data_IF_348200362423
#
_entry.id   IF_348200362423
#
_cell.length_a   1.000
_cell.length_b   1.000
_cell.length_c   1.000
_cell.angle_alpha   90.00
_cell.angle_beta   90.00
_cell.angle_gamma   90.00
#
_symmetry.space_group_name_H-M   'P 1'
#
loop_
_entity.id
_entity.type
_entity.pdbx_description
1 polymer ?
#
# COMPACT_ATOMS: atom_id res chain seq x y z
N UNK A 1 20.13 -5.52 77.03
CA UNK A 1 19.91 -5.37 75.47
C UNK A 1 19.46 -6.82 74.66
N UNK A 2 18.62 -6.72 74.13
CA UNK A 2 18.19 -7.67 73.28
C UNK A 2 18.97 -7.22 71.71
N UNK A 3 19.36 -8.49 71.00
CA UNK A 3 20.17 -8.12 70.10
C UNK A 3 19.12 -8.13 68.90
N UNK A 4 18.94 -7.19 68.21
CA UNK A 4 17.96 -7.64 67.13
C UNK A 4 18.97 -8.04 65.86
N UNK A 5 18.07 -9.52 65.80
CA UNK A 5 18.17 -10.22 64.54
C UNK A 5 17.68 -9.67 63.46
N UNK A 6 18.47 -9.63 62.85
CA UNK A 6 18.20 -8.47 61.16
C UNK A 6 17.99 -9.69 60.40
N UNK A 7 16.63 -10.11 59.55
CA UNK A 7 16.51 -11.17 58.69
C UNK A 7 16.47 -10.54 57.41
N UNK A 8 17.43 -10.47 56.41
CA UNK A 8 17.74 -10.40 55.00
C UNK A 8 17.17 -11.14 54.27
N UNK A 9 15.91 -10.86 53.67
CA UNK A 9 15.08 -12.01 52.57
C UNK A 9 16.22 -11.18 51.38
N UNK A 10 17.06 -12.29 51.05
CA UNK A 10 17.21 -12.33 49.59
C UNK A 10 16.17 -13.15 48.70
N UNK A 11 15.45 -11.79 48.05
CA UNK A 11 14.77 -12.33 46.83
C UNK A 11 15.70 -12.76 45.29
N UNK A 12 15.83 -13.99 45.05
CA UNK A 12 16.05 -14.31 44.37
C UNK A 12 15.25 -13.89 42.80
N UNK A 13 15.73 -13.78 42.19
CA UNK A 13 15.40 -13.13 41.11
C UNK A 13 15.71 -14.57 40.02
N UNK A 14 14.72 -14.91 39.73
CA UNK A 14 14.73 -16.63 38.55
C UNK A 14 15.60 -15.75 37.46
N UNK A 15 17.02 -16.52 37.35
CA UNK A 15 17.43 -16.34 35.92
C UNK A 15 16.81 -16.17 34.72
N UNK A 16 16.73 -15.38 33.82
CA UNK A 16 16.02 -15.43 32.54
C UNK A 16 16.61 -16.71 31.66
N UNK A 17 15.47 -17.54 31.18
CA UNK A 17 15.46 -18.70 30.08
C UNK A 17 16.45 -18.49 28.80
N UNK A 18 16.89 -19.43 28.84
CA UNK A 18 17.72 -19.10 26.98
C UNK A 18 16.28 -18.61 25.48
N UNK A 19 15.35 -18.88 26.04
CA UNK A 19 14.57 -18.47 25.14
C UNK A 19 13.99 -16.94 25.25
N UNK A 20 14.24 -16.74 27.12
CA UNK A 20 13.62 -14.96 27.53
C UNK A 20 14.64 -14.30 26.90
N UNK A 21 16.38 -14.57 26.76
CA UNK A 21 17.27 -14.22 26.31
C UNK A 21 17.07 -13.79 25.07
N UNK A 22 17.06 -15.05 24.31
CA UNK A 22 16.36 -14.76 22.47
C UNK A 22 15.53 -13.53 22.31
N UNK A 23 14.27 -14.16 22.73
CA UNK A 23 13.30 -12.90 22.92
C UNK A 23 13.51 -11.25 23.04
N UNK A 24 14.49 -10.95 24.15
CA UNK A 24 14.99 -9.82 24.29
C UNK A 24 15.90 -9.41 23.14
N UNK A 25 16.71 -10.61 22.66
CA UNK A 25 18.05 -9.85 21.84
C UNK A 25 17.20 -9.59 19.91
N UNK A 26 15.90 -10.32 19.94
CA UNK A 26 15.50 -9.93 18.99
C UNK A 26 14.63 -8.71 18.74
N UNK A 27 14.04 -8.63 20.11
CA UNK A 27 13.21 -7.36 20.21
C UNK A 27 14.09 -5.65 20.07
N UNK A 28 15.59 -6.03 20.80
CA UNK A 28 16.05 -5.34 20.72
C UNK A 28 16.61 -4.66 19.50
N UNK A 29 17.20 -5.93 18.70
CA UNK A 29 17.61 -5.47 17.32
C UNK A 29 16.24 -4.92 16.30
N UNK A 30 15.43 -5.47 16.62
CA UNK A 30 14.27 -4.49 15.66
C UNK A 30 14.16 -3.56 16.39
N UNK A 31 14.00 -3.17 17.60
CA UNK A 31 13.88 -1.64 18.26
C UNK A 31 15.16 -1.11 17.48
N UNK A 32 16.49 -1.23 17.47
CA UNK A 32 17.47 -0.72 17.21
C UNK A 32 17.60 -0.51 15.31
N UNK A 33 17.06 -1.36 15.03
CA UNK A 33 16.44 -1.26 13.24
C UNK A 33 15.71 0.32 13.21
N UNK A 34 14.50 -0.22 13.84
CA UNK A 34 13.53 1.53 13.71
C UNK A 34 13.76 2.22 14.12
N UNK A 35 14.59 3.01 15.27
CA UNK A 35 15.68 3.92 15.18
C UNK A 35 16.19 4.29 14.86
N UNK A 36 16.90 3.30 13.83
CA UNK A 36 17.86 3.54 13.00
C UNK A 36 17.83 4.23 11.58
N UNK A 37 16.48 3.03 11.36
CA UNK A 37 16.20 3.44 9.51
C UNK A 37 14.59 4.36 9.43
N UNK A 38 14.06 4.25 10.91
CA UNK A 38 12.50 4.76 10.51
C UNK A 38 12.12 6.18 11.56
N UNK A 39 12.64 5.54 12.66
CA UNK A 39 11.97 6.92 13.66
C UNK A 39 12.59 6.72 14.65
N UNK A 40 12.80 7.81 15.62
CA UNK A 40 13.11 8.15 16.64
C UNK A 40 11.75 8.19 18.00
N UNK A 41 10.76 8.23 17.51
CA UNK A 41 9.64 8.26 18.63
C UNK A 41 9.28 7.63 19.08
N UNK A 42 9.81 6.93 20.48
CA UNK A 42 9.17 5.95 21.27
C UNK A 42 7.76 5.61 21.15
N UNK A 43 6.70 6.63 21.20
CA UNK A 43 5.10 5.57 20.78
C UNK A 43 5.43 5.05 19.37
N UNK A 44 5.88 5.79 18.03
CA UNK A 44 5.60 4.49 16.84
C UNK A 44 6.51 3.21 17.01
N UNK A 45 7.45 3.60 18.35
CA UNK A 45 8.49 2.12 18.36
C UNK A 45 7.74 1.10 18.94
N UNK A 46 7.00 1.23 19.91
CA UNK A 46 5.83 0.53 20.93
C UNK A 46 4.61 0.39 20.02
N UNK A 47 4.25 1.06 19.21
CA UNK A 47 3.21 0.95 18.26
C UNK A 47 4.04 -0.24 16.99
N UNK A 48 5.35 -0.50 15.98
CA UNK A 48 5.40 -1.71 15.75
C UNK A 48 5.77 -2.75 16.17
N UNK A 49 6.18 -2.73 17.79
CA UNK A 49 7.04 -3.74 18.62
C UNK A 49 5.44 -4.32 18.77
N UNK A 50 4.52 -3.94 19.14
CA UNK A 50 2.75 -4.16 19.09
C UNK A 50 2.58 -5.31 18.26
N UNK A 51 2.68 -4.38 16.76
CA UNK A 51 2.63 -5.28 15.45
C UNK A 51 3.17 -6.65 15.35
N UNK A 52 4.75 -6.60 15.93
CA UNK A 52 5.42 -7.59 15.60
C UNK A 52 5.65 -8.81 16.63
N UNK A 53 5.22 -8.21 18.45
CA UNK A 53 4.39 -9.67 19.10
C UNK A 53 3.06 -9.72 18.43
N UNK A 54 2.32 -9.59 17.72
CA UNK A 54 0.32 -9.74 17.18
C UNK A 54 1.16 -10.73 16.42
N UNK A 55 2.10 -10.45 14.84
CA UNK A 55 2.03 -11.12 14.42
C UNK A 55 3.14 -12.58 14.62
N UNK A 56 4.07 -12.19 15.81
CA UNK A 56 4.56 -13.89 16.04
C UNK A 56 3.80 -14.40 16.89
N UNK A 57 2.65 -13.95 17.25
CA UNK A 57 2.02 -14.67 18.15
C UNK A 57 1.30 -15.92 17.07
N UNK A 58 0.97 -15.21 15.84
CA UNK A 58 0.04 -15.65 14.66
C UNK A 58 0.82 -16.60 13.68
N UNK A 59 2.03 -16.96 14.25
CA UNK A 59 3.11 -16.90 12.86
C UNK A 59 3.37 -16.46 11.75
N UNK A 60 3.21 -15.36 11.65
CA UNK A 60 2.81 -14.55 10.12
C UNK A 60 4.47 -14.11 9.94
N UNK A 61 5.74 -14.44 10.91
CA UNK A 61 6.82 -13.75 10.29
C UNK A 61 7.88 -14.62 10.14
N UNK A 62 8.94 -15.05 8.62
CA UNK A 62 9.19 -15.27 8.08
C UNK A 62 10.98 -15.74 9.34
N UNK A 63 11.63 -16.89 9.33
CA UNK A 63 13.01 -16.73 9.80
C UNK A 63 13.80 -16.19 9.76
N UNK A 64 13.61 -15.07 9.04
CA UNK A 64 14.81 -13.98 8.69
C UNK A 64 13.78 -12.65 8.76
N UNK A 65 12.85 -12.39 9.26
CA UNK A 65 12.32 -11.34 9.38
C UNK A 65 13.04 -10.01 9.65
N UNK A 66 13.40 -10.08 11.15
CA UNK A 66 14.48 -9.39 11.93
C UNK A 66 15.93 -9.13 10.93
N UNK A 67 16.81 -9.97 10.60
CA UNK A 67 17.95 -10.18 10.13
C UNK A 67 17.63 -9.20 8.70
N UNK A 68 16.92 -9.50 8.05
CA UNK A 68 16.56 -8.42 6.96
C UNK A 68 16.05 -6.77 6.65
N UNK A 69 16.29 -6.57 8.24
CA UNK A 69 15.77 -4.94 8.59
C UNK A 69 17.21 -4.54 8.58
N UNK A 70 18.24 -4.81 7.65
CA UNK A 70 19.39 -4.44 7.62
C UNK A 70 19.67 -2.59 6.84
N UNK A 71 18.60 -2.10 6.24
CA UNK A 71 18.54 -0.93 5.04
C UNK A 71 17.68 -0.30 5.78
N UNK A 72 17.43 1.07 5.28
CA UNK A 72 16.08 1.69 5.28
C UNK A 72 15.16 1.35 4.58
N UNK A 73 15.36 0.58 3.30
CA UNK A 73 14.18 0.05 2.08
C UNK A 73 13.56 -1.23 2.99
N UNK A 74 14.76 -2.13 3.01
CA UNK A 74 14.27 -3.35 3.52
C UNK A 74 13.54 -3.07 5.35
N UNK A 75 13.84 -2.40 5.82
CA UNK A 75 12.88 -2.09 7.40
C UNK A 75 11.80 -1.33 7.13
N UNK A 76 11.36 -0.22 6.10
CA UNK A 76 10.29 0.12 5.63
C UNK A 76 9.33 -1.00 5.33
N UNK A 77 9.86 -1.82 4.19
CA UNK A 77 8.94 -2.81 3.36
C UNK A 77 8.70 -3.89 4.86
N UNK A 78 9.53 -4.34 5.65
CA UNK A 78 9.11 -5.01 6.88
C UNK A 78 8.01 -4.48 7.96
N UNK A 79 8.26 -3.19 7.99
CA UNK A 79 7.25 -2.75 8.70
C UNK A 79 6.05 -2.57 8.18
N UNK A 80 5.99 -2.25 6.82
CA UNK A 80 4.97 -2.42 5.71
C UNK A 80 3.85 -3.85 5.94
N UNK A 81 4.65 -5.07 6.01
CA UNK A 81 4.29 -6.32 6.35
C UNK A 81 3.48 -6.37 7.41
N UNK A 82 4.13 -5.95 8.34
CA UNK A 82 3.55 -6.23 10.04
C UNK A 82 2.39 -4.95 9.89
N UNK A 83 2.25 -3.79 9.18
CA UNK A 83 0.80 -3.23 9.03
C UNK A 83 -0.05 -4.04 7.92
N UNK A 84 0.45 -4.52 6.89
CA UNK A 84 -0.28 -5.18 6.27
C UNK A 84 -1.12 -6.43 6.96
N UNK A 85 -0.25 -7.00 7.78
CA UNK A 85 -0.95 -8.57 8.70
C UNK A 85 -1.81 -7.70 9.59
N UNK A 86 -1.71 -6.81 10.32
CA UNK A 86 -2.60 -6.36 11.25
C UNK A 86 -4.07 -6.17 10.03
N UNK A 87 -3.38 -5.32 9.35
CA UNK A 87 -4.86 -5.04 8.72
C UNK A 87 -5.47 -5.85 8.46
N UNK A 88 -5.24 -6.90 8.07
CA UNK A 88 -6.05 -8.04 7.58
C UNK A 88 -6.46 -9.05 8.50
N UNK A 89 -5.74 -9.08 9.88
CA UNK A 89 -6.32 -9.70 11.46
C UNK A 89 -7.36 -8.80 11.74
N UNK A 90 -7.10 -7.81 11.75
CA UNK A 90 -8.32 -6.92 12.17
C UNK A 90 -9.71 -6.91 11.65
N UNK A 91 -9.54 -6.99 9.98
CA UNK A 91 -10.75 -7.39 9.54
C UNK A 91 -11.82 -8.55 9.14
N UNK A 92 -10.81 -9.53 9.72
CA UNK A 92 -11.18 -11.05 8.75
C UNK A 92 -11.67 -11.58 10.20
N UNK A 93 -12.79 -12.04 10.07
CA UNK A 93 -13.33 -13.40 11.50
C UNK A 93 -12.26 -15.27 10.64
N UNK A 94 -11.71 -14.61 9.54
CA UNK A 94 -10.79 -15.61 9.16
C UNK A 94 -9.59 -15.27 9.34
N UNK A 95 -8.92 -17.19 9.73
CA UNK A 95 -7.42 -17.09 9.83
C UNK A 95 -6.89 -16.39 8.23
N UNK A 96 -5.08 -15.82 8.85
CA UNK A 96 -4.49 -15.42 7.64
C UNK A 96 -3.46 -16.59 8.06
N UNK A 97 -2.12 -16.80 7.03
CA UNK A 97 -1.23 -17.46 7.36
C UNK A 97 -0.29 -16.69 6.40
N UNK A 98 1.22 -17.14 6.24
CA UNK A 98 2.58 -16.56 5.70
C UNK A 98 3.01 -17.75 5.92
N UNK A 99 3.98 -18.12 4.77
CA UNK A 99 4.82 -18.88 4.52
C UNK A 99 6.09 -18.63 4.72
N UNK A 100 7.34 -19.13 4.68
CA UNK A 100 8.57 -18.66 4.61
C UNK A 100 9.01 -19.19 2.78
N UNK A 101 8.06 -19.95 2.17
CA UNK A 101 8.70 -19.96 0.94
C UNK A 101 7.03 -19.85 0.24
N UNK A 102 6.39 -18.52 -0.17
CA UNK A 102 5.55 -18.61 -1.13
C UNK A 102 4.67 -16.84 -0.91
N UNK A 103 3.34 -16.91 -1.05
CA UNK A 103 3.32 -15.36 -1.00
C UNK A 103 3.11 -14.64 0.20
N UNK A 104 3.18 -13.52 0.86
CA UNK A 104 3.80 -12.89 2.02
C UNK A 104 2.10 -13.13 2.94
N UNK A 105 1.02 -12.87 2.54
CA UNK A 105 -0.51 -13.07 3.29
C UNK A 105 -1.37 -14.04 2.39
N UNK A 106 -1.24 -15.83 2.87
CA UNK A 106 -2.56 -16.46 2.51
C UNK A 106 -3.95 -15.93 3.76
N UNK A 107 -5.10 -16.22 2.80
CA UNK A 107 -6.33 -15.55 3.46
C UNK A 107 -6.74 -16.83 2.74
N UNK A 108 -8.02 -17.52 3.57
CA UNK A 108 -8.91 -18.87 3.12
C UNK A 108 -10.24 -17.84 3.43
N UNK A 109 -10.99 -17.62 2.17
CA UNK A 109 -11.97 -17.02 2.29
C UNK A 109 -13.65 -17.65 1.28
N UNK A 110 -14.99 -17.69 1.77
CA UNK A 110 -15.73 -18.74 1.09
C UNK A 110 -15.18 -19.69 -0.13
N UNK A 111 -14.58 -20.54 0.40
CA UNK A 111 -13.84 -21.65 -0.05
C UNK A 111 -12.73 -21.59 -1.30
N UNK A 112 -12.22 -19.99 -1.41
CA UNK A 112 -11.22 -19.66 -2.15
C UNK A 112 -10.01 -19.02 -1.50
N UNK A 113 -9.01 -19.88 -2.20
CA UNK A 113 -7.03 -18.66 -1.27
C UNK A 113 -6.56 -18.09 -2.41
N UNK A 114 -6.90 -17.14 -1.13
CA UNK A 114 -6.50 -15.40 -2.07
C UNK A 114 -5.08 -15.51 -1.41
N UNK A 115 -4.29 -15.08 -2.27
CA UNK A 115 -2.25 -15.16 -2.19
C UNK A 115 -2.56 -13.53 -2.40
N UNK A 116 -1.18 -12.93 -1.15
CA UNK A 116 -1.41 -11.49 -1.71
C UNK A 116 0.27 -11.32 -1.31
N UNK A 117 0.84 -10.85 -2.45
CA UNK A 117 2.28 -10.44 -1.93
C UNK A 117 2.28 -8.66 -1.58
N UNK A 118 2.78 -8.19 -1.22
CA UNK A 118 3.67 -7.06 -0.31
C UNK A 118 4.44 -6.08 -1.31
N UNK A 119 4.17 -5.19 -1.30
CA UNK A 119 5.08 -4.10 -2.08
C UNK A 119 5.15 -2.78 -1.61
N UNK A 120 6.26 -2.49 -1.31
CA UNK A 120 6.76 -1.09 -0.54
C UNK A 120 7.31 -0.02 -1.02
N UNK A 121 7.10 0.90 -2.55
CA UNK A 121 7.84 1.47 -3.07
C UNK A 121 7.98 2.59 -2.16
N UNK A 122 9.59 2.70 -1.75
CA UNK A 122 9.90 3.58 -0.44
C UNK A 122 10.62 4.65 -1.22
N UNK A 123 11.90 4.81 -2.09
CA UNK A 123 12.24 5.74 -2.62
C UNK A 123 11.80 6.45 -3.58
N UNK A 124 11.09 7.47 -3.43
CA UNK A 124 10.82 8.05 -4.67
C UNK A 124 11.46 10.05 -4.95
N UNK A 125 11.55 10.03 -5.62
CA UNK A 125 12.08 11.48 -5.90
C UNK A 125 11.16 12.25 -5.66
N UNK A 126 11.74 13.62 -4.97
CA UNK A 126 10.62 14.45 -4.27
C UNK A 126 11.00 15.88 -5.65
N UNK A 127 10.32 16.65 -6.12
CA UNK A 127 10.53 17.74 -6.76
C UNK A 127 9.76 19.06 -5.93
N UNK A 128 10.21 19.96 -6.09
CA UNK A 128 10.22 21.03 -5.73
C UNK A 128 8.77 22.08 -6.35
N UNK A 129 7.79 22.08 -5.51
CA UNK A 129 6.49 22.57 -6.37
C UNK A 129 5.83 23.92 -5.60
N UNK A 130 5.10 24.83 -5.98
CA UNK A 130 4.31 25.91 -5.54
C UNK A 130 2.92 25.80 -4.78
N UNK A 131 3.05 25.47 -3.64
CA UNK A 131 1.41 25.42 -3.29
C UNK A 131 0.88 26.67 -2.81
N UNK A 132 -0.47 27.00 -3.18
CA UNK A 132 -1.25 28.07 -2.67
C UNK A 132 -1.78 28.09 -1.25
N UNK A 133 -1.07 28.64 -0.39
CA UNK A 133 -2.04 29.14 0.69
C UNK A 133 -2.74 29.92 0.84
N UNK A 134 -3.76 29.44 1.48
CA UNK A 134 -5.30 30.69 1.69
C UNK A 134 -5.15 30.68 3.16
N UNK A 135 -4.63 31.75 3.77
CA UNK A 135 -4.99 32.50 5.17
C UNK A 135 -5.98 32.99 5.30
N UNK A 136 -7.10 32.54 5.96
CA UNK A 136 -8.36 32.77 6.54
C UNK A 136 -8.19 33.06 7.86
N UNK A 137 -7.14 34.86 8.08
CA UNK A 137 -7.43 35.28 9.08
C UNK A 137 -8.35 35.87 9.66
N UNK A 138 -9.05 35.09 11.01
CA UNK A 138 -10.74 35.54 10.92
C UNK A 138 -10.69 37.77 11.87
N UNK A 139 -9.86 37.96 11.60
CA UNK A 139 -9.90 39.20 11.92
C UNK A 139 -10.08 40.29 11.06
N UNK A 140 -11.18 41.55 11.32
CA UNK A 140 -12.12 41.77 9.83
C UNK A 140 -11.12 43.02 9.27
N UNK A 141 -10.09 43.10 9.27
CA UNK A 141 -8.96 43.90 9.03
C UNK A 141 -7.67 44.02 7.86
N UNK A 142 -7.96 42.43 7.37
CA UNK A 142 -6.73 42.00 5.99
C UNK A 142 -7.41 41.37 5.63
N UNK A 143 -7.05 41.78 4.05
CA UNK A 143 -7.57 41.05 3.14
C UNK A 143 -7.05 39.62 2.66
N UNK A 144 -7.66 38.37 2.65
CA UNK A 144 -7.03 37.25 2.26
C UNK A 144 -5.62 37.43 1.68
N UNK A 145 -4.57 36.93 2.21
CA UNK A 145 -3.15 36.73 1.71
C UNK A 145 -3.03 35.82 0.87
N UNK A 146 -2.92 35.94 -0.39
CA UNK A 146 -2.69 34.87 -1.26
C UNK A 146 -1.40 34.94 -1.25
N UNK A 147 -0.86 33.82 -0.51
CA UNK A 147 0.91 33.59 -1.04
C UNK A 147 1.02 31.76 -1.50
N UNK A 148 1.87 31.87 -2.01
CA UNK A 148 2.78 30.41 -2.25
C UNK A 148 3.85 29.90 -1.40
N UNK A 149 3.68 28.93 -0.98
CA UNK A 149 4.98 28.11 -0.20
C UNK A 149 5.45 27.11 -0.93
N UNK A 150 6.47 27.06 -1.41
CA UNK A 150 7.30 26.48 -1.52
C UNK A 150 7.24 24.66 -1.10
N UNK A 151 7.00 23.51 -1.28
CA UNK A 151 6.70 22.72 -1.46
C UNK A 151 7.20 21.58 -1.67
N UNK A 152 7.92 20.29 -1.02
CA UNK A 152 8.18 18.97 -2.05
C UNK A 152 7.24 18.27 -1.92
N UNK A 153 7.05 17.85 -3.53
CA UNK A 153 5.77 16.60 -3.80
C UNK A 153 6.37 15.33 -4.21
N UNK A 154 5.90 14.43 -4.35
CA UNK A 154 6.57 13.24 -5.02
C UNK A 154 6.62 13.54 -6.21
N UNK A 155 7.57 13.09 -7.37
CA UNK A 155 7.59 12.94 -8.44
C UNK A 155 6.87 11.61 -9.31
N UNK A 156 5.80 12.19 -10.03
CA UNK A 156 5.03 10.77 -10.81
C UNK A 156 5.87 10.34 -12.32
N UNK A 157 6.87 10.55 -12.23
CA UNK A 157 8.13 10.45 -13.14
C UNK A 157 8.95 9.47 -12.53
N UNK A 158 9.18 9.40 -11.09
CA UNK A 158 9.82 8.57 -10.39
C UNK A 158 9.15 7.07 -9.87
N UNK A 159 7.66 7.90 -9.32
CA UNK A 159 7.16 6.63 -8.63
C UNK A 159 6.36 5.49 -9.70
N UNK A 160 5.81 6.06 -11.06
CA UNK A 160 5.23 5.47 -11.75
C UNK A 160 6.12 4.06 -12.47
N UNK A 161 7.20 4.30 -12.67
CA UNK A 161 8.46 3.38 -13.10
C UNK A 161 8.81 2.59 -11.94
N UNK A 162 8.33 3.06 -10.35
CA UNK A 162 8.71 1.95 -9.10
C UNK A 162 7.57 1.12 -8.93
N UNK A 163 6.44 1.79 -9.46
CA UNK A 163 5.53 0.68 -9.08
C UNK A 163 5.61 -0.19 -9.68
N UNK A 164 5.45 0.32 -11.33
CA UNK A 164 5.60 -0.30 -12.84
C UNK A 164 6.98 -2.09 -11.85
N UNK A 165 8.02 -1.54 -12.03
CA UNK A 165 9.08 -2.73 -11.82
C UNK A 165 8.57 -3.36 -10.77
N UNK A 166 8.35 -3.02 -9.93
CA UNK A 166 8.21 -3.73 -8.34
C UNK A 166 6.67 -4.81 -8.33
N UNK A 167 5.65 -4.54 -9.43
CA UNK A 167 4.55 -5.23 -10.26
C UNK A 167 5.28 -5.95 -11.51
N UNK A 168 5.84 -6.00 -11.82
CA UNK A 168 6.87 -7.28 -12.75
C UNK A 168 7.55 -7.81 -12.34
N UNK A 169 8.10 -7.75 -10.98
CA UNK A 169 8.99 -8.86 -10.40
C UNK A 169 8.08 -9.31 -9.54
N UNK A 170 7.36 -8.97 -8.71
CA UNK A 170 6.11 -9.79 -8.30
C UNK A 170 5.12 -10.70 -9.03
N UNK A 171 5.15 -10.35 -9.96
CA UNK A 171 4.46 -11.34 -11.48
C UNK A 171 5.24 -12.19 -11.32
N UNK A 172 6.62 -11.69 -11.89
CA UNK A 172 7.58 -13.25 -12.65
C UNK A 172 7.45 -14.07 -11.37
N UNK A 173 7.41 -13.20 -9.65
CA UNK A 173 7.33 -14.62 -8.40
C UNK A 173 5.93 -15.19 -8.56
N UNK A 174 5.30 -14.75 -8.76
CA UNK A 174 3.64 -15.64 -9.09
C UNK A 174 3.78 -17.11 -9.99
N UNK A 175 4.47 -16.14 -11.13
CA UNK A 175 4.50 -17.30 -11.84
C UNK A 175 5.40 -18.36 -11.57
N UNK A 176 6.80 -17.97 -10.91
CA UNK A 176 7.67 -19.79 -10.16
C UNK A 176 6.87 -19.95 -9.13
N UNK A 177 6.21 -19.77 -8.53
CA UNK A 177 5.25 -20.59 -7.09
C UNK A 177 4.45 -21.37 -8.09
N UNK A 178 3.39 -20.47 -9.23
CA UNK A 178 2.57 -21.26 -10.26
C UNK A 178 3.02 -22.56 -10.44
N UNK A 179 4.32 -22.47 -10.68
CA UNK A 179 5.18 -23.33 -11.33
C UNK A 179 6.05 -24.52 -10.61
N UNK A 180 6.12 -23.79 -9.21
CA UNK A 180 6.81 -24.80 -8.39
C UNK A 180 5.25 -25.59 -7.60
N UNK A 181 4.57 -25.41 -7.60
CA UNK A 181 3.29 -25.96 -7.08
C UNK A 181 2.61 -25.57 -6.12
N UNK A 182 3.77 -24.07 -5.43
CA UNK A 182 3.36 -23.36 -4.04
C UNK A 182 1.19 -22.70 -4.21
N UNK A 183 1.57 -22.31 -5.39
CA UNK A 183 -0.03 -21.58 -5.93
C UNK A 183 -0.68 -22.19 -6.93
N UNK A 184 -2.26 -22.09 -6.40
CA UNK A 184 -2.84 -22.88 -7.83
C UNK A 184 -3.20 -21.86 -8.96
N UNK A 185 -3.46 -22.90 -10.05
CA UNK A 185 -4.29 -22.04 -11.08
C UNK A 185 -5.94 -20.83 -10.66
N UNK A 186 -6.25 -22.05 -9.42
CA UNK A 186 -7.50 -21.31 -8.93
C UNK A 186 -7.34 -20.99 -7.36
N UNK A 187 -6.32 -20.46 -7.51
CA UNK A 187 -5.98 -19.61 -6.53
C UNK A 187 -6.24 -18.00 -7.29
N UNK A 188 -6.98 -17.18 -5.98
CA UNK A 188 -6.53 -15.54 -6.21
C UNK A 188 -5.94 -15.39 -6.31
N UNK A 189 -5.03 -14.60 -6.81
CA UNK A 189 -3.42 -14.11 -7.30
C UNK A 189 -3.50 -12.29 -7.03
N UNK A 190 -3.24 -11.87 -6.03
CA UNK A 190 -3.00 -10.64 -5.60
C UNK A 190 -1.49 -9.93 -5.47
N UNK A 191 -1.51 -8.17 -6.07
CA UNK A 191 -0.42 -7.61 -5.85
C UNK A 191 -0.48 -6.37 -4.73
N UNK A 192 -0.55 -6.38 -3.55
CA UNK A 192 -0.28 -5.56 -2.20
C UNK A 192 0.72 -4.28 -2.53
N UNK A 193 0.27 -3.08 -2.79
CA UNK A 193 1.23 -1.92 -3.24
C UNK A 193 0.35 -0.94 -2.10
N UNK A 194 1.42 -1.40 -0.73
CA UNK A 194 1.48 -0.05 0.08
C UNK A 194 2.12 1.31 -0.25
N UNK A 195 1.69 2.20 -0.11
CA UNK A 195 2.29 3.54 -0.31
C UNK A 195 2.32 4.43 0.55
N UNK A 196 1.78 3.95 1.43
CA UNK A 196 1.91 5.01 2.85
C UNK A 196 3.50 5.00 3.80
N UNK A 197 4.57 4.73 3.18
CA UNK A 197 5.57 5.05 3.50
C UNK A 197 6.52 6.26 2.74
N UNK A 198 6.01 6.56 1.36
CA UNK A 198 6.64 7.81 1.08
C UNK A 198 6.18 8.89 1.86
N UNK A 199 7.66 9.47 1.05
CA UNK A 199 7.66 10.74 1.89
C UNK A 199 6.61 11.67 0.92
N UNK A 200 5.70 12.41 1.79
CA UNK A 200 4.62 13.37 1.20
C UNK A 200 3.63 12.66 0.37
N UNK A 201 3.36 11.79 0.58
CA UNK A 201 2.26 10.69 -0.01
C UNK A 201 1.19 11.03 0.08
N UNK A 202 0.58 12.33 1.06
CA UNK A 202 -0.59 13.12 1.07
C UNK A 202 -0.30 14.08 -0.21
N UNK A 203 0.57 14.19 -1.13
CA UNK A 203 0.77 15.23 -2.14
C UNK A 203 0.28 14.30 -3.21
N UNK A 204 0.37 12.47 -3.44
CA UNK A 204 0.19 11.70 -4.34
C UNK A 204 -1.55 12.24 -5.20
N UNK A 205 -1.20 12.49 -6.22
CA UNK A 205 -2.85 12.12 -7.01
C UNK A 205 -3.04 10.34 -7.62
N UNK A 206 -4.15 10.20 -6.10
CA UNK A 206 -4.06 8.75 -6.24
C UNK A 206 -5.30 8.49 -7.46
N UNK A 207 -5.79 9.24 -7.44
CA UNK A 207 -6.78 9.03 -9.07
C UNK A 207 -6.03 8.66 -9.93
N UNK A 208 -4.94 9.23 -10.62
CA UNK A 208 -4.22 9.59 -11.56
C UNK A 208 -3.14 7.70 -11.64
N UNK A 209 -3.13 7.52 -10.70
CA UNK A 209 -2.72 5.91 -10.48
C UNK A 209 -3.50 5.17 -11.27
N UNK A 210 -4.57 4.82 -11.30
CA UNK A 210 -5.47 4.09 -12.37
C UNK A 210 -4.78 3.63 -13.77
N UNK A 211 -4.17 4.54 -14.30
CA UNK A 211 -3.65 4.51 -15.42
C UNK A 211 -2.28 3.63 -15.47
N UNK A 212 -1.63 3.45 -14.66
CA UNK A 212 -0.92 2.08 -14.60
C UNK A 212 -1.31 0.75 -14.98
N UNK A 213 -2.83 0.85 -14.58
CA UNK A 213 -3.22 -0.40 -14.51
C UNK A 213 -4.64 -0.41 -15.36
N UNK A 214 -4.92 0.50 -15.79
CA UNK A 214 -6.03 0.38 -17.02
C UNK A 214 -5.86 1.42 -18.17
N UNK A 215 -6.34 1.49 -19.32
CA UNK A 215 -5.94 2.61 -20.03
C UNK A 215 -6.09 3.58 -19.58
N UNK A 216 -5.51 4.38 -19.85
CA UNK A 216 -5.88 5.98 -20.17
C UNK A 216 -7.35 6.33 -21.34
N UNK A 217 -8.37 6.67 -20.49
CA UNK A 217 -9.26 7.26 -21.91
C UNK A 217 -8.79 8.95 -22.34
N UNK A 218 -9.21 8.95 -23.05
CA UNK A 218 -8.93 10.24 -24.08
C UNK A 218 -10.27 10.61 -24.80
N UNK A 219 -11.08 11.98 -24.25
CA UNK A 219 -11.90 12.41 -24.98
C UNK A 219 -11.01 12.64 -26.19
N UNK A 220 -11.77 12.49 -27.54
CA UNK A 220 -11.21 13.10 -28.56
C UNK A 220 -12.60 14.08 -28.94
N UNK A 221 -12.51 14.97 -29.95
CA UNK A 221 -13.25 16.01 -30.21
C UNK A 221 -13.20 15.94 -31.43
N UNK A 222 -14.12 15.66 -32.59
CA UNK A 222 -13.83 16.17 -33.77
C UNK A 222 -15.16 16.87 -34.56
N UNK A 223 -14.12 17.67 -35.68
CA UNK A 223 -14.79 18.95 -36.19
C UNK A 223 -14.84 18.49 -37.68
N UNK A 224 -15.94 18.00 -38.32
CA UNK A 224 -16.25 17.71 -39.79
C UNK A 224 -16.41 18.71 -40.51
N UNK A 225 -16.33 18.78 -41.63
CA UNK A 225 -16.45 19.64 -42.97
C UNK A 225 -17.65 20.20 -43.12
N UNK A 226 -18.97 19.68 -42.21
CA UNK A 226 -19.96 20.87 -41.95
C UNK A 226 -20.19 21.67 -40.95
N UNK A 227 -18.77 21.43 -40.33
CA UNK A 227 -18.95 21.80 -38.59
C UNK A 227 -19.45 21.00 -37.92
N UNK A 228 -20.13 20.47 -38.14
CA UNK A 228 -20.03 19.24 -36.68
C UNK A 228 -19.43 18.93 -35.82
N UNK A 229 -19.52 18.76 -34.64
CA UNK A 229 -19.22 18.35 -33.06
C UNK A 229 -18.89 16.95 -33.01
N UNK A 230 -18.32 15.98 -33.58
CA UNK A 230 -19.06 14.80 -32.57
C UNK A 230 -17.85 14.75 -31.01
N UNK A 231 -17.90 13.71 -30.45
CA UNK A 231 -17.16 13.51 -29.34
C UNK A 231 -17.07 11.94 -29.18
N UNK A 232 -15.97 11.13 -28.92
CA UNK A 232 -15.92 9.86 -28.50
C UNK A 232 -14.48 10.04 -27.58
N UNK A 233 -14.64 8.73 -26.70
CA UNK A 233 -13.59 7.91 -26.01
C UNK A 233 -12.50 7.11 -26.94
N UNK A 234 -11.45 7.42 -26.44
CA UNK A 234 -10.26 6.42 -27.43
C UNK A 234 -9.38 5.62 -25.64
N UNK A 235 -9.23 4.90 -26.18
CA UNK A 235 -8.39 3.87 -24.91
C UNK A 235 -7.14 3.56 -25.21
N UNK A 236 -5.96 4.65 -24.71
CA UNK A 236 -5.11 4.87 -24.83
C UNK A 236 -3.96 4.06 -23.93
N UNK A 237 -3.08 3.18 -24.42
CA UNK A 237 -2.18 2.63 -23.30
C UNK A 237 -1.49 3.55 -22.90
N UNK A 238 -0.98 3.70 -21.31
CA UNK A 238 -0.37 4.13 -20.74
C UNK A 238 1.19 4.05 -20.37
N UNK A 239 1.80 4.85 -21.20
CA UNK A 239 3.46 4.42 -21.17
C UNK A 239 3.98 5.42 -20.18
N UNK A 240 4.75 4.55 -19.67
CA UNK A 240 6.14 5.19 -18.05
C UNK A 240 7.00 5.14 -19.11
N UNK A 241 7.84 6.30 -19.05
CA UNK A 241 9.09 6.48 -19.56
C UNK A 241 10.10 6.55 -17.62
N UNK A 242 11.30 5.95 -17.70
CA UNK A 242 12.26 6.03 -17.09
C UNK A 242 13.17 6.96 -17.42
N UNK A 243 13.75 7.26 -16.42
CA UNK A 243 15.07 8.66 -16.27
C UNK A 243 15.99 8.35 -17.48
N UNK A 244 16.57 6.82 -17.81
CA UNK A 244 17.27 6.16 -18.52
C UNK A 244 16.61 6.22 -20.11
N UNK A 245 15.35 7.12 -20.53
CA UNK A 245 14.35 6.69 -21.19
C UNK A 245 14.10 5.28 -22.21
N UNK A 246 14.15 4.56 -21.17
CA UNK A 246 13.31 3.66 -21.09
C UNK A 246 12.03 3.45 -21.29
N UNK A 247 11.22 3.19 -22.10
CA UNK A 247 9.65 3.13 -22.14
C UNK A 247 8.81 2.01 -21.66
N UNK A 248 8.27 1.59 -21.01
CA UNK A 248 7.18 0.63 -20.37
C UNK A 248 5.82 0.86 -20.81
N UNK A 249 5.40 0.41 -21.65
CA UNK A 249 3.75 0.05 -21.64
C UNK A 249 3.04 -0.40 -20.77
N UNK A 250 1.99 -0.23 -19.69
CA UNK A 250 1.64 -0.24 -18.70
C UNK A 250 0.39 -0.74 -18.92
N UNK A 251 -0.60 0.09 -18.07
CA UNK A 251 -2.60 -0.76 -18.14
C UNK A 251 -2.30 -2.40 -18.17
N UNK A 252 -1.27 -2.22 -17.44
CA UNK A 252 -1.17 -4.16 -17.07
C UNK A 252 -2.51 -5.28 -16.92
N UNK A 253 -3.59 -5.12 -16.30
CA UNK A 253 -4.66 -5.50 -16.45
C UNK A 253 -5.81 -5.93 -17.83
N UNK A 254 -5.79 -4.47 -18.28
CA UNK A 254 -6.30 -4.42 -19.72
C UNK A 254 -5.64 -4.97 -20.93
N UNK A 255 -4.48 -4.79 -20.58
CA UNK A 255 -3.22 -5.66 -21.76
C UNK A 255 -2.93 -7.10 -21.84
N UNK A 256 -3.52 -7.94 -20.65
CA UNK A 256 -3.59 -9.30 -20.08
C UNK A 256 -1.98 -9.64 -19.99
N UNK A 257 -0.89 -8.62 -19.74
CA UNK A 257 0.21 -8.82 -19.76
C UNK A 257 0.75 -9.77 -18.37
N UNK A 258 -0.16 -10.54 -17.70
CA UNK A 258 -0.06 -10.90 -16.27
C UNK A 258 -1.36 -11.69 -15.87
N UNK A 259 -1.72 -12.65 -16.56
CA UNK A 259 -2.87 -13.01 -16.63
C UNK A 259 -2.96 -13.46 -15.22
N UNK A 260 -2.11 -14.30 -14.24
CA UNK A 260 -1.90 -14.99 -13.29
C UNK A 260 -2.23 -13.89 -12.20
N UNK A 261 -2.46 -12.43 -12.48
CA UNK A 261 -2.71 -11.53 -11.34
C UNK A 261 -4.11 -11.44 -11.73
N UNK A 262 -4.95 -11.46 -10.19
CA UNK A 262 -6.37 -11.28 -10.49
C UNK A 262 -6.35 -9.78 -10.26
N UNK A 263 -5.61 -8.79 -9.37
CA UNK A 263 -5.94 -7.86 -9.15
C UNK A 263 -4.52 -7.11 -8.44
N UNK A 264 -4.76 -5.99 -8.40
CA UNK A 264 -3.27 -4.65 -7.85
C UNK A 264 -4.69 -3.93 -6.53
N UNK A 265 -3.94 -3.84 -5.48
CA UNK A 265 -4.36 -3.50 -4.07
C UNK A 265 -3.65 -2.04 -4.07
N UNK A 266 -3.62 -1.36 -4.22
CA UNK A 266 -3.40 0.12 -4.02
C UNK A 266 -3.69 0.40 -2.45
N UNK A 267 -2.87 0.39 -1.64
CA UNK A 267 -3.36 0.97 -0.02
C UNK A 267 -1.83 1.73 0.18
N UNK A 268 -2.69 2.96 0.78
CA UNK A 268 -1.50 4.19 1.77
C UNK A 268 -1.94 3.87 2.76
N UNK A 269 -1.50 3.13 3.38
CA UNK A 269 -1.14 2.48 5.03
C UNK A 269 -0.08 2.67 5.88
N UNK A 270 -0.04 3.31 6.55
CA UNK A 270 1.39 3.75 7.58
C UNK A 270 0.84 4.23 9.34
N UNK A 271 1.87 4.44 10.32
CA UNK A 271 1.62 4.15 11.88
C UNK A 271 0.80 5.29 11.71
N UNK A 272 0.67 5.80 11.23
CA UNK A 272 -0.56 7.67 11.45
C UNK A 272 -1.99 7.12 11.50
N UNK A 273 -1.97 6.24 9.84
CA UNK A 273 -3.14 6.10 9.15
C UNK A 273 -4.29 4.72 9.61
N UNK A 274 -3.79 3.55 10.08
CA UNK A 274 -3.76 1.97 10.36
C UNK A 274 -5.34 1.88 10.96
N UNK A 275 -6.11 2.70 11.96
CA UNK A 275 -6.88 2.76 12.52
C UNK A 275 -8.11 3.68 11.50
N UNK A 276 -7.86 4.25 10.46
CA UNK A 276 -8.92 5.17 9.99
C UNK A 276 -8.81 4.87 8.42
N UNK A 277 -7.46 3.92 7.73
CA UNK A 277 -8.13 3.38 6.44
C UNK A 277 -8.97 2.58 6.41
N UNK A 278 -9.79 2.39 7.46
CA UNK A 278 -11.03 1.21 7.20
C UNK A 278 -12.57 2.33 7.18
N UNK A 279 -12.44 3.36 7.49
CA UNK A 279 -13.51 4.29 8.04
C UNK A 279 -13.44 5.37 6.79
N UNK A 280 -14.51 4.34 6.08
CA UNK A 280 -14.53 4.73 4.58
C UNK A 280 -15.63 5.97 4.55
N UNK A 281 -16.38 6.43 5.11
CA UNK A 281 -17.29 7.23 5.02
C UNK A 281 -17.63 8.54 4.39
N UNK A 282 -16.91 9.64 4.70
CA UNK A 282 -16.96 10.77 4.07
C UNK A 282 -15.88 11.82 3.37
N UNK A 283 -15.28 11.07 2.39
CA UNK A 283 -13.96 12.27 1.97
C UNK A 283 -13.74 11.52 0.35
N UNK A 284 -14.63 11.91 -0.88
CA UNK A 284 -14.16 11.19 -2.08
C UNK A 284 -12.43 11.18 -2.18
N UNK A 285 -11.45 12.10 -1.08
CA UNK A 285 -10.68 11.96 -2.43
C UNK A 285 -9.63 10.48 -0.63
N UNK A 286 -10.00 10.32 -0.30
CA UNK A 286 -9.58 9.14 0.99
C UNK A 286 -10.25 7.82 0.34
N UNK A 287 -11.04 7.57 -0.29
CA UNK A 287 -11.49 6.59 -1.50
C UNK A 287 -10.37 5.98 -1.81
N UNK A 288 -9.40 6.28 -2.87
CA UNK A 288 -8.24 6.36 -3.42
C UNK A 288 -7.21 5.93 -2.57
N UNK A 289 -7.65 5.70 -1.50
CA UNK A 289 -5.87 5.34 -0.83
C UNK A 289 -6.24 4.19 -0.19
N UNK A 290 -7.39 3.36 -0.69
CA UNK A 290 -7.48 1.84 -0.58
C UNK A 290 -8.26 1.31 -1.24
N UNK A 291 -7.70 1.06 -2.69
CA UNK A 291 -8.90 0.82 -3.86
C UNK A 291 -7.85 -0.77 -4.68
N UNK A 292 -9.38 -1.51 -5.08
CA UNK A 292 -8.35 -2.55 -5.61
C UNK A 292 -8.65 -2.64 -7.42
N UNK A 293 -7.34 -2.40 -8.40
CA UNK A 293 -8.22 -2.84 -9.40
C UNK A 293 -7.61 -4.41 -9.93
N UNK A 294 -9.08 -4.58 -10.72
CA UNK A 294 -9.33 -6.15 -10.92
C UNK A 294 -8.72 -6.14 -12.49
N UNK A 295 -8.07 -7.95 -12.85
CA UNK A 295 -8.61 -7.81 -14.20
C UNK A 295 -9.76 -8.57 -14.60
N UNK A 296 -10.26 -8.52 -15.93
CA UNK A 296 -11.61 -8.56 -16.77
C UNK A 296 -12.01 -10.04 -16.08
N UNK A 297 -11.05 -11.04 -16.29
CA UNK A 297 -11.20 -12.76 -15.66
C UNK A 297 -11.41 -12.87 -14.17
N UNK A 298 -10.97 -11.68 -13.30
CA UNK A 298 -10.24 -11.54 -11.71
C UNK A 298 -11.66 -12.11 -11.21
N UNK A 299 -10.96 -13.38 -10.00
CA UNK A 299 -11.79 -14.30 -9.23
C UNK A 299 -12.03 -13.23 -8.10
N UNK A 300 -11.37 -12.19 -8.04
CA UNK A 300 -11.33 -11.87 -6.41
C UNK A 300 -13.31 -11.81 -6.04
N UNK A 301 -13.69 -12.15 -4.38
CA UNK A 301 -15.00 -11.98 -4.29
C UNK A 301 -15.45 -10.81 -3.64
N UNK A 302 -16.51 -10.73 -3.58
CA UNK A 302 -17.41 -9.14 -3.36
C UNK A 302 -16.87 -9.22 -1.41
N UNK A 303 -17.19 -10.73 -0.83
CA UNK A 303 -16.79 -10.90 0.55
C UNK A 303 -15.50 -10.24 1.15
N UNK A 304 -14.44 -10.56 0.11
CA UNK A 304 -12.73 -10.38 0.01
C UNK A 304 -13.33 -8.44 0.78
N UNK A 305 -13.69 -7.84 -0.50
CA UNK A 305 -13.84 -6.23 -0.23
C UNK A 305 -14.75 -5.88 1.06
N UNK A 306 -15.63 -6.56 1.11
CA UNK A 306 -16.03 -5.68 2.58
C UNK A 306 -15.61 -6.31 3.65
N UNK A 307 -15.24 -7.83 3.65
CA UNK A 307 -14.16 -7.60 5.03
C UNK A 307 -13.23 -6.74 4.92
N UNK A 308 -12.27 -6.69 4.50
CA UNK A 308 -11.37 -6.05 4.29
C UNK A 308 -11.78 -4.09 4.01
N UNK A 309 -12.73 -3.97 3.88
CA UNK A 309 -13.38 -2.76 3.82
C UNK A 309 -12.35 -1.64 2.27
N UNK A 310 -12.54 -2.49 1.12
CA UNK A 310 -11.11 -1.99 0.16
C UNK A 310 -12.46 -1.75 -1.02
N UNK A 311 -12.18 -0.71 -1.39
CA UNK A 311 -12.89 0.33 -2.77
C UNK A 311 -12.71 -0.09 -3.54
N UNK A 312 -13.67 -0.06 -4.41
CA UNK A 312 -13.37 0.06 -6.24
C UNK A 312 -13.21 1.10 -6.32
N UNK A 313 -12.69 1.39 -7.62
CA UNK A 313 -12.68 2.19 -8.52
C UNK A 313 -13.68 2.81 -8.75
N UNK A 314 -14.34 4.30 -8.72
CA UNK A 314 -15.38 4.74 -9.00
C UNK A 314 -15.63 4.67 -10.31
N UNK A 315 -16.85 4.28 -10.95
CA UNK A 315 -17.65 4.65 -12.13
C UNK A 315 -17.24 5.80 -13.23
N UNK A 316 -17.20 5.99 -14.17
CA UNK A 316 -16.31 7.42 -14.97
C UNK A 316 -17.59 7.68 -15.96
N UNK A 317 -18.67 8.22 -15.06
CA UNK A 317 -19.94 8.34 -15.61
C UNK A 317 -19.71 9.38 -16.71
N UNK A 318 -19.01 10.23 -16.41
CA UNK A 318 -18.79 11.34 -17.78
C UNK A 318 -18.65 11.00 -18.99
N UNK A 319 -17.34 9.87 -18.76
CA UNK A 319 -16.80 9.46 -20.40
C UNK A 319 -17.98 7.87 -20.87
N UNK A 320 -18.38 7.28 -19.82
CA UNK A 320 -19.59 6.56 -19.78
C UNK A 320 -20.55 6.92 -20.80
N UNK A 321 -20.94 8.22 -20.30
CA UNK A 321 -22.02 9.36 -21.04
C UNK A 321 -21.55 9.78 -22.38
N UNK A 322 -20.44 9.68 -22.98
CA UNK A 322 -19.83 9.85 -24.17
C UNK A 322 -20.08 9.04 -24.79
N UNK A 323 -19.28 8.00 -24.09
CA UNK A 323 -19.39 6.75 -24.95
C UNK A 323 -20.69 6.15 -25.49
N UNK A 324 -21.78 6.03 -24.79
CA UNK A 324 -23.26 6.35 -24.38
C UNK A 324 -23.70 6.77 -26.16
N UNK A 325 -23.58 8.43 -25.72
CA UNK A 325 -24.20 9.15 -26.28
C UNK A 325 -23.30 10.05 -27.59
N UNK A 326 -22.40 9.63 -27.69
CA UNK A 326 -21.35 10.71 -28.82
C UNK A 326 -21.15 11.95 -28.86
N UNK A 327 -21.69 12.24 -27.11
CA UNK A 327 -21.65 13.92 -27.16
C UNK A 327 -21.52 14.41 -25.30
N UNK A 328 -21.17 15.57 -25.03
CA UNK A 328 -20.87 15.96 -23.77
C UNK A 328 -21.56 15.84 -22.72
N UNK A 329 -22.01 15.76 -21.31
CA UNK A 329 -22.97 15.98 -20.66
C UNK A 329 -23.54 17.62 -20.81
N UNK A 330 -24.85 18.01 -20.48
CA UNK A 330 -25.18 19.33 -20.75
C UNK A 330 -25.30 20.28 -19.01
#
# INVERSE_FOLDING_TARGET
MPKENTITFIIAHELPTKKDIFIMLETSKFTDAVKKYHTSNEKVIDFYLELLYEAKNNNLLDGNFISQMSDHDKTLHRLSELLMFKYCLASSTTEISSENIGPDIIIQLDDIKINIEIITPIKVSQKRSSMRVFNYTPYPSSEPSNYSVPQDIPDMNSLHPRITNALIKKSDKYREYLTDGIVSSDDVNIVCINIGFIENVDLIDFPYLKNLFYKQEVICIDIDNDSNVSHSIEDNDFNVMKENNTIYKTSYLDNEIYPHIDAVWLICCNDKNLDYIKKLKYNEFEMYKNIIYRNNESKVPESFLSTLCINKPPRNSFNDYIRENGKLPN
#
